data_IF_372224489884
#
_entry.id   IF_372224489884
#
_cell.length_a   1.000
_cell.length_b   1.000
_cell.length_c   1.000
_cell.angle_alpha   90.00
_cell.angle_beta   90.00
_cell.angle_gamma   90.00
#
_symmetry.space_group_name_H-M   'P 1'
#
loop_
_entity.id
_entity.type
_entity.pdbx_description
1 polymer ?
#
# COMPACT_ATOMS: atom_id res chain seq x y z
N UNK A 1 -6.21 -16.03 -8.60
CA UNK A 1 -4.82 -16.77 -7.88
C UNK A 1 -4.64 -15.60 -7.27
N UNK A 2 -3.93 -15.28 -6.46
CA UNK A 2 -3.41 -14.33 -5.27
C UNK A 2 -1.90 -14.68 -4.96
N UNK A 3 -1.16 -13.32 -5.25
CA UNK A 3 0.07 -13.00 -4.90
C UNK A 3 0.33 -12.68 -3.82
N UNK A 4 1.46 -13.13 -3.12
CA UNK A 4 1.42 -12.08 -1.58
C UNK A 4 3.24 -11.84 -1.95
N UNK A 5 2.99 -10.56 -0.99
CA UNK A 5 4.86 -10.33 -0.88
C UNK A 5 4.66 -9.90 0.25
N UNK A 6 6.03 -10.20 0.51
CA UNK A 6 6.71 -9.95 2.16
C UNK A 6 7.47 -8.45 1.99
N UNK A 7 6.91 -7.09 2.26
CA UNK A 7 7.16 -6.12 2.64
C UNK A 7 8.67 -5.93 4.07
N UNK A 8 9.48 -5.41 3.86
CA UNK A 8 10.48 -4.81 4.50
C UNK A 8 10.22 -2.98 5.03
N UNK A 9 9.91 -2.43 3.75
CA UNK A 9 9.20 -1.16 4.25
C UNK A 9 8.35 -0.80 3.61
N UNK A 10 7.45 -0.34 4.35
CA UNK A 10 5.95 0.75 3.78
C UNK A 10 6.73 2.21 4.04
N UNK A 11 6.08 2.88 3.02
CA UNK A 11 6.45 4.64 2.92
C UNK A 11 5.14 4.89 2.20
N UNK A 12 4.53 6.16 2.45
CA UNK A 12 3.36 7.00 2.05
C UNK A 12 3.72 8.28 1.45
N UNK A 13 2.50 9.09 0.31
CA UNK A 13 2.72 10.00 0.30
C UNK A 13 1.57 10.63 0.04
N UNK A 14 0.86 11.44 -0.26
CA UNK A 14 -0.77 12.04 -0.78
C UNK A 14 -0.18 11.95 -1.91
N UNK A 15 -1.99 11.82 -2.68
CA UNK A 15 -1.92 11.47 -4.31
C UNK A 15 -1.21 12.90 -5.13
N UNK A 16 -1.18 14.16 -4.54
CA UNK A 16 -1.16 15.22 -5.03
C UNK A 16 1.04 14.74 -5.51
N UNK A 17 1.57 14.43 -4.55
CA UNK A 17 2.84 13.85 -4.95
C UNK A 17 3.43 13.62 -6.27
N UNK A 18 1.67 13.10 -6.54
CA UNK A 18 1.96 11.86 -7.90
C UNK A 18 1.88 12.40 -8.87
N UNK A 19 1.12 13.29 -8.83
CA UNK A 19 0.56 13.97 -10.36
C UNK A 19 1.14 13.80 -12.03
N UNK A 20 2.75 13.82 -11.82
CA UNK A 20 3.71 13.23 -12.77
C UNK A 20 4.27 11.75 -12.87
N UNK A 21 3.11 11.16 -11.78
CA UNK A 21 3.19 9.73 -12.38
C UNK A 21 2.82 8.97 -13.19
N UNK A 22 3.99 8.03 -14.03
CA UNK A 22 3.20 7.52 -15.20
C UNK A 22 3.04 6.00 -15.25
N UNK A 23 2.30 5.76 -15.88
CA UNK A 23 1.78 3.84 -15.59
C UNK A 23 2.29 3.68 -16.86
N UNK A 24 3.39 2.39 -16.97
CA UNK A 24 3.64 1.59 -18.35
C UNK A 24 3.30 0.52 -17.75
N UNK A 25 2.82 0.33 -19.21
CA UNK A 25 1.71 -1.63 -19.92
C UNK A 25 0.84 -2.10 -18.27
N UNK A 26 0.60 -1.04 -18.01
CA UNK A 26 0.05 -1.26 -16.63
C UNK A 26 0.47 -2.33 -15.38
N UNK A 27 1.69 -2.41 -15.65
CA UNK A 27 2.30 -3.08 -14.54
C UNK A 27 3.95 -2.38 -13.91
N UNK A 28 3.73 -1.23 -14.37
CA UNK A 28 5.07 -0.34 -14.26
C UNK A 28 5.08 1.26 -13.65
N UNK A 29 5.54 1.59 -12.75
CA UNK A 29 5.48 2.80 -12.14
C UNK A 29 6.73 3.44 -12.65
N UNK A 30 6.63 4.72 -13.18
CA UNK A 30 7.67 5.88 -13.07
C UNK A 30 7.19 7.04 -12.01
N UNK A 31 7.63 6.95 -10.87
CA UNK A 31 7.72 7.76 -10.03
C UNK A 31 8.04 9.27 -10.03
N UNK A 32 7.78 10.14 -9.61
CA UNK A 32 8.71 11.45 -9.76
C UNK A 32 9.97 11.49 -8.56
N UNK A 33 10.51 12.16 -9.04
CA UNK A 33 11.97 11.57 -8.23
C UNK A 33 11.94 13.11 -7.08
N UNK A 34 10.53 14.19 -7.62
CA UNK A 34 10.03 14.90 -6.31
C UNK A 34 9.30 14.49 -5.30
N UNK A 35 9.10 13.35 -5.27
CA UNK A 35 7.74 13.14 -4.29
C UNK A 35 8.32 12.72 -3.42
N UNK A 36 7.51 13.19 -2.24
CA UNK A 36 8.18 13.04 -0.59
C UNK A 36 7.27 11.96 -0.03
N UNK A 37 8.02 10.50 0.14
CA UNK A 37 7.49 9.72 0.97
C UNK A 37 8.21 9.81 2.62
N UNK A 38 7.12 9.31 3.35
CA UNK A 38 6.98 9.43 5.02
C UNK A 38 7.26 8.08 5.09
N UNK A 39 7.88 7.68 6.10
CA UNK A 39 8.10 6.37 6.41
C UNK A 39 7.53 5.59 7.33
N UNK A 40 6.42 4.51 6.86
CA UNK A 40 5.86 4.16 8.42
C UNK A 40 6.60 3.26 9.13
N UNK A 41 6.43 3.42 10.50
CA UNK A 41 7.10 2.56 11.89
C UNK A 41 6.59 1.60 11.83
N UNK A 42 6.60 0.39 10.79
CA UNK A 42 6.49 -0.96 11.12
C UNK A 42 7.11 -1.61 12.31
N UNK A 43 6.10 -2.29 12.61
CA UNK A 43 6.17 -3.18 13.87
C UNK A 43 6.11 -5.03 12.96
N UNK A 44 7.81 -4.91 12.60
CA UNK A 44 7.69 -6.67 11.94
C UNK A 44 7.64 -6.90 10.48
N UNK A 45 7.63 -7.58 9.88
CA UNK A 45 7.33 -7.50 8.23
C UNK A 45 5.55 -7.26 7.99
N UNK A 46 5.57 -6.62 7.05
CA UNK A 46 4.21 -6.41 6.45
C UNK A 46 4.13 -7.43 5.10
N UNK A 47 2.48 -7.27 4.60
CA UNK A 47 2.71 -7.95 3.75
C UNK A 47 2.11 -7.01 2.74
N UNK A 48 1.43 -7.76 1.38
CA UNK A 48 0.91 -7.15 0.32
C UNK A 48 0.23 -8.08 -0.56
N UNK A 49 -0.49 -8.24 -0.51
CA UNK A 49 -1.57 -9.83 -1.39
C UNK A 49 -3.10 -9.06 -2.47
N UNK A 50 -2.01 -9.45 -3.47
CA UNK A 50 -2.82 -9.04 -4.84
C UNK A 50 -3.96 -10.17 -5.36
N UNK A 51 -5.33 -9.96 -5.81
CA UNK A 51 -6.01 -10.89 -6.41
C UNK A 51 -6.71 -10.33 -7.55
N UNK A 52 -7.34 -10.82 -8.72
CA UNK A 52 -7.97 -10.30 -9.73
C UNK A 52 -8.84 -11.06 -9.73
N UNK A 53 -10.08 -9.76 -9.90
CA UNK A 53 -11.62 -10.71 -10.82
C UNK A 53 -12.11 -10.46 -11.84
N UNK A 54 -12.97 -10.82 -12.59
CA UNK A 54 -13.43 -10.11 -13.50
C UNK A 54 -15.25 -9.40 -13.18
N UNK A 55 -15.19 -8.36 -13.17
CA UNK A 55 -16.40 -7.26 -12.87
C UNK A 55 -16.89 -6.58 -13.97
N UNK A 56 -18.07 -6.59 -14.33
CA UNK A 56 -18.42 -5.69 -15.59
C UNK A 56 -17.50 -5.93 -16.68
N UNK A 57 -17.19 -6.93 -16.99
CA UNK A 57 -16.02 -7.32 -18.63
C UNK A 57 -15.18 -6.48 -18.89
N UNK A 58 -14.58 -6.27 -16.80
CA UNK A 58 -13.38 -5.55 -16.82
C UNK A 58 -12.76 -6.46 -16.09
N UNK A 59 -11.31 -6.69 -15.57
CA UNK A 59 -10.35 -6.79 -14.69
C UNK A 59 -10.25 -5.82 -14.29
N UNK A 60 -10.87 -6.13 -12.74
CA UNK A 60 -10.40 -5.41 -11.53
C UNK A 60 -9.39 -5.96 -10.45
N UNK A 61 -8.30 -5.59 -9.93
CA UNK A 61 -7.67 -5.54 -9.24
C UNK A 61 -7.72 -5.04 -7.68
N UNK A 62 -7.65 -5.94 -6.58
CA UNK A 62 -7.84 -5.87 -5.09
C UNK A 62 -6.41 -6.43 -4.69
N UNK A 63 -5.71 -4.94 -4.25
CA UNK A 63 -4.26 -5.10 -3.36
C UNK A 63 -4.53 -4.70 -1.94
N UNK A 64 -4.49 -5.28 -1.32
CA UNK A 64 -4.12 -5.14 0.62
C UNK A 64 -2.73 -5.38 0.95
N UNK A 65 -2.31 -4.57 1.37
CA UNK A 65 -1.22 -4.11 1.87
C UNK A 65 -1.75 -4.38 4.03
N UNK A 66 -1.25 -5.31 4.62
CA UNK A 66 -1.15 -5.33 6.06
C UNK A 66 0.07 -4.98 6.51
N UNK A 67 -0.47 -4.20 7.49
CA UNK A 67 0.92 -3.76 8.32
C UNK A 67 0.87 -4.05 9.79
N UNK A 68 1.77 -4.02 10.68
CA UNK A 68 1.39 -3.96 12.56
C UNK A 68 2.38 -2.79 12.51
N UNK A 69 1.84 -1.69 13.14
CA UNK A 69 2.37 -0.61 13.89
C UNK A 69 2.45 -0.34 15.35
N UNK A 70 2.99 0.54 15.93
CA UNK A 70 3.69 0.80 17.55
C UNK A 70 1.95 1.83 17.67
N UNK A 71 1.61 2.57 16.62
CA UNK A 71 0.66 3.45 17.08
C UNK A 71 -0.56 3.51 15.90
N UNK A 72 -2.03 4.31 16.33
CA UNK A 72 -2.90 4.04 15.43
C UNK A 72 -2.44 5.55 14.15
N UNK A 73 -2.55 4.90 12.94
CA UNK A 73 -2.15 5.37 11.76
C UNK A 73 -3.20 6.75 11.66
N UNK A 74 -3.04 7.81 11.31
CA UNK A 74 -4.57 9.04 11.45
C UNK A 74 -3.94 9.34 10.35
N UNK A 75 -4.96 9.22 9.10
CA UNK A 75 -5.32 9.57 7.65
C UNK A 75 -5.75 10.73 7.84
N UNK A 76 -6.75 11.27 8.58
CA UNK A 76 -7.86 12.30 8.48
C UNK A 76 -8.35 12.02 7.40
N UNK A 77 -8.33 12.95 6.07
CA UNK A 77 -8.90 12.94 5.14
C UNK A 77 -8.18 13.17 3.59
N UNK A 78 -7.01 13.09 4.15
CA UNK A 78 -5.52 12.51 3.50
C UNK A 78 -5.93 11.05 2.47
N UNK A 79 -5.75 11.23 0.86
CA UNK A 79 -5.96 10.64 -0.08
C UNK A 79 -4.28 10.01 -0.05
N UNK A 80 -3.72 8.95 0.25
CA UNK A 80 -2.72 8.37 0.03
C UNK A 80 -2.02 7.06 -0.64
N UNK A 81 -1.18 7.38 -1.39
CA UNK A 81 -0.15 5.82 -2.07
C UNK A 81 0.34 5.51 -1.27
N UNK A 82 0.94 4.41 -1.31
CA UNK A 82 1.74 3.62 -0.69
C UNK A 82 3.36 3.14 -1.63
N UNK A 83 4.27 3.18 -1.23
CA UNK A 83 5.99 2.75 -2.04
C UNK A 83 5.87 1.62 -0.82
N UNK A 84 6.35 0.21 -1.76
CA UNK A 84 6.80 -0.81 -0.74
C UNK A 84 7.96 -1.16 -1.14
N UNK A 85 8.32 -1.58 -0.31
CA UNK A 85 9.86 -1.95 -0.75
C UNK A 85 9.76 -3.79 -0.17
N UNK A 86 9.77 -4.58 -1.20
CA UNK A 86 9.99 -6.26 -0.76
C UNK A 86 11.05 -6.41 0.36
N UNK A 87 11.06 -7.84 0.86
CA UNK A 87 12.28 -8.54 1.21
C UNK A 87 13.20 -9.04 0.09
N UNK A 88 13.03 -9.30 -1.36
CA UNK A 88 14.30 -9.23 -2.37
C UNK A 88 14.74 -7.98 -2.84
N UNK A 89 14.07 -6.60 -1.81
CA UNK A 89 14.55 -5.43 -2.56
C UNK A 89 13.43 -4.54 -3.73
N UNK A 90 13.07 -5.39 -4.37
CA UNK A 90 12.01 -4.68 -5.55
C UNK A 90 10.61 -3.74 -4.94
N UNK A 91 10.96 -2.72 -5.56
CA UNK A 91 9.85 -1.58 -5.02
C UNK A 91 8.83 -1.46 -6.12
N UNK A 92 7.62 -1.28 -5.14
CA UNK A 92 6.08 -1.24 -5.93
C UNK A 92 5.75 -0.25 -5.23
N UNK A 93 4.72 0.60 -6.30
CA UNK A 93 3.59 1.35 -5.46
C UNK A 93 2.26 0.73 -5.68
N UNK A 94 1.67 0.40 -4.38
CA UNK A 94 -0.03 0.35 -4.07
C UNK A 94 -0.72 1.77 -4.51
N UNK A 95 -1.75 2.10 -5.30
CA UNK A 95 -2.29 3.20 -5.79
C UNK A 95 -1.61 4.18 -6.80
N UNK A 96 -1.89 4.97 -7.44
CA UNK A 96 -1.35 6.11 -8.01
C UNK A 96 -1.67 7.79 -8.02
N UNK A 97 -1.26 8.68 -8.67
CA UNK A 97 -2.29 10.13 -8.05
C UNK A 97 -3.71 9.94 -8.45
N UNK A 98 -3.70 9.26 -9.19
CA UNK A 98 -5.68 9.34 -9.78
C UNK A 98 -5.99 8.63 -8.84
N UNK A 99 -7.44 8.39 -8.72
CA UNK A 99 -8.46 7.59 -8.74
C UNK A 99 -8.55 6.29 -9.50
N UNK A 100 -8.90 5.24 -9.02
CA UNK A 100 -9.49 5.18 -7.36
C UNK A 100 -8.56 5.41 -6.24
N UNK A 101 -8.64 6.00 -5.08
CA UNK A 101 -7.55 6.42 -3.74
C UNK A 101 -7.79 4.96 -2.72
N UNK A 102 -6.63 4.80 -2.45
CA UNK A 102 -6.34 3.50 -0.85
C UNK A 102 -7.58 3.44 -0.21
N UNK A 103 -8.52 2.63 0.58
CA UNK A 103 -9.23 2.87 1.73
C UNK A 103 -8.39 2.33 2.66
N UNK A 104 -8.44 2.82 3.42
CA UNK A 104 -7.55 2.53 5.14
C UNK A 104 -8.06 2.22 5.98
N UNK A 105 -8.17 1.50 6.59
CA UNK A 105 -8.93 1.09 8.15
C UNK A 105 -7.68 0.26 9.17
N UNK A 106 -7.69 0.96 10.18
CA UNK A 106 -6.96 0.65 11.87
C UNK A 106 -7.73 -0.13 12.83
N UNK A 107 -7.14 -1.08 12.99
CA UNK A 107 -7.80 -2.06 14.26
C UNK A 107 -6.80 -1.64 15.11
N UNK A 108 -7.02 -1.13 16.66
CA UNK A 108 -6.66 -1.54 17.63
C UNK A 108 -6.36 -2.23 18.83
N UNK A 109 -5.57 -2.61 18.56
CA UNK A 109 -5.26 -3.89 20.05
C UNK A 109 -4.72 -3.55 21.19
N UNK A 110 -5.48 -3.74 21.85
CA UNK A 110 -5.79 -3.48 23.70
C UNK A 110 -5.23 -5.02 23.96
N UNK A 111 -3.92 -5.11 24.20
CA UNK A 111 -3.76 -6.21 25.31
C UNK A 111 -4.17 -6.49 26.26
N UNK A 112 -5.14 -7.78 26.84
CA UNK A 112 -5.72 -8.28 27.44
C UNK A 112 -4.64 -9.59 28.38
N UNK A 113 -3.51 -9.74 27.93
CA UNK A 113 -2.16 -10.97 28.58
C UNK A 113 -1.02 -9.96 28.07
N UNK A 114 -0.03 -10.54 29.27
CA UNK A 114 1.30 -9.77 29.28
C UNK A 114 2.20 -9.97 27.91
N UNK A 115 1.56 -10.70 27.72
CA UNK A 115 2.10 -12.05 26.03
C UNK A 115 1.46 -11.10 24.70
N UNK A 116 0.01 -10.60 24.70
CA UNK A 116 -0.67 -10.09 23.85
C UNK A 116 0.13 -8.68 23.12
N UNK A 117 0.50 -8.83 22.15
CA UNK A 117 0.48 -7.62 20.87
C UNK A 117 -0.06 -6.36 21.17
N UNK A 118 0.93 -5.24 22.05
CA UNK A 118 -0.03 -3.86 21.71
C UNK A 118 0.46 -3.10 20.75
N UNK A 119 -0.55 -2.52 19.80
CA UNK A 119 -0.80 -1.72 19.10
C UNK A 119 -1.34 -1.46 17.69
N UNK A 120 -1.20 -1.31 16.67
CA UNK A 120 -2.28 -0.92 15.70
C UNK A 120 -2.32 -1.53 14.41
N UNK A 121 -3.02 -2.52 14.10
CA UNK A 121 -3.26 -3.12 12.70
C UNK A 121 -3.62 -2.35 11.40
N UNK A 122 -3.20 -1.93 10.45
CA UNK A 122 -3.18 -0.81 9.62
C UNK A 122 -3.53 -2.03 8.37
N UNK A 123 -4.91 -1.09 7.61
CA UNK A 123 -4.84 -2.40 6.39
C UNK A 123 -5.10 -1.25 5.12
N UNK A 124 -3.97 -0.85 3.99
CA UNK A 124 -4.54 -0.46 3.19
C UNK A 124 -5.04 -1.10 1.82
N UNK A 125 -6.25 -0.79 1.40
CA UNK A 125 -6.86 -1.73 0.59
C UNK A 125 -7.00 -1.20 -1.02
N UNK A 126 -6.54 -0.84 -1.71
CA UNK A 126 -6.63 -0.66 -3.39
C UNK A 126 -7.58 -1.55 -4.18
N UNK A 127 -8.28 -1.03 -4.75
CA UNK A 127 -9.00 -1.57 -5.23
C UNK A 127 -9.48 -0.70 -7.17
N UNK A 128 -9.06 -1.30 -8.09
CA UNK A 128 -8.91 -0.61 -9.11
C UNK A 128 -8.25 -1.23 -10.53
N UNK A 129 -7.95 -0.64 -11.51
CA UNK A 129 -8.02 -1.33 -13.07
C UNK A 129 -6.38 -1.60 -12.66
N UNK A 130 -6.03 -1.49 -12.03
CA UNK A 130 -4.26 -1.23 -12.01
C UNK A 130 -4.37 -2.30 -10.29
N UNK A 131 -2.75 -3.12 -11.06
CA UNK A 131 -2.39 -4.04 -9.99
C UNK A 131 -1.45 -3.59 -9.33
N UNK A 132 -0.76 -3.78 -8.45
CA UNK A 132 0.39 -3.82 -7.44
C UNK A 132 1.27 -3.33 -8.82
N UNK A 133 1.86 -1.79 -8.77
CA UNK A 133 2.84 -1.47 -9.99
C UNK A 133 4.41 -1.65 -8.88
N UNK A 134 4.67 -1.92 -10.07
CA UNK A 134 6.62 -2.72 -9.72
C UNK A 134 7.41 -1.22 -10.32
N UNK A 135 7.84 -0.43 -9.44
CA UNK A 135 8.79 0.82 -9.61
C UNK A 135 9.89 0.30 -10.75
N UNK A 136 10.21 1.37 -11.60
CA UNK A 136 11.32 0.77 -12.70
C UNK A 136 12.02 2.56 -12.50
N UNK A 137 12.89 2.66 -12.97
CA UNK A 137 13.73 3.90 -12.90
C UNK A 137 13.78 3.76 -14.39
#
# INVERSE_FOLDING_TARGET
MSEIHYISRVEYCEVRELTAMTVVKKQFALVPPAANFTRLPMVGLASVEVSDKIENKQRVFVSKLAVFLPERFEVGNKKLCFRLRTVSGEYFMLGSGDRPYSLITSTDTIPDTLSSRCGSAMVATYTGILPLLRIID
#
